data_IF_344607104095
#
_entry.id   IF_344607104095
#
_cell.length_a   1.000
_cell.length_b   1.000
_cell.length_c   1.000
_cell.angle_alpha   90.00
_cell.angle_beta   90.00
_cell.angle_gamma   90.00
#
_symmetry.space_group_name_H-M   'P 1'
#
loop_
_entity.id
_entity.type
_entity.pdbx_description
1 polymer ?
#
# COMPACT_ATOMS: atom_id res chain seq x y z
N UNK A 1 41.03 0.44 39.81
CA UNK A 1 41.44 -0.24 38.59
C UNK A 1 39.69 -0.20 38.21
N UNK A 2 38.75 0.34 37.84
CA UNK A 2 37.72 0.40 37.21
C UNK A 2 37.59 0.21 36.01
N UNK A 3 36.46 -0.48 35.52
CA UNK A 3 36.53 -0.85 33.73
C UNK A 3 35.07 -0.06 33.78
N UNK A 4 35.16 1.08 33.40
CA UNK A 4 34.51 1.48 32.11
C UNK A 4 33.58 0.77 31.25
N UNK A 5 32.43 0.02 31.49
CA UNK A 5 31.80 0.08 30.33
C UNK A 5 31.02 1.00 29.23
N UNK A 6 31.84 1.05 28.24
CA UNK A 6 30.77 2.28 27.12
C UNK A 6 29.52 1.20 26.97
N UNK A 7 28.81 1.99 27.27
CA UNK A 7 27.28 1.81 26.71
C UNK A 7 27.60 2.19 24.61
N UNK A 8 28.11 1.14 24.01
CA UNK A 8 27.61 0.85 22.82
C UNK A 8 25.76 1.20 22.30
N UNK A 9 25.68 2.74 22.10
CA UNK A 9 24.18 3.27 22.34
C UNK A 9 23.85 2.34 20.95
N UNK A 10 22.68 1.66 21.20
CA UNK A 10 22.05 1.02 20.80
C UNK A 10 20.96 2.04 19.02
N UNK A 11 21.83 2.14 18.17
CA UNK A 11 20.93 2.85 17.18
C UNK A 11 20.03 1.97 16.71
N UNK A 12 18.61 2.33 16.66
CA UNK A 12 17.73 1.22 15.60
C UNK A 12 18.42 2.00 14.24
N UNK A 13 18.77 0.38 13.87
CA UNK A 13 19.20 -0.08 12.55
C UNK A 13 18.24 0.85 11.42
N UNK A 14 16.52 0.76 11.71
CA UNK A 14 15.76 1.74 10.55
C UNK A 14 15.07 2.56 11.60
N UNK A 15 15.89 3.82 11.23
CA UNK A 15 15.20 5.13 11.24
C UNK A 15 13.76 5.24 10.87
N UNK A 16 12.69 5.95 11.32
CA UNK A 16 11.33 6.50 10.62
C UNK A 16 11.63 7.88 9.88
N UNK A 17 12.92 8.26 10.06
CA UNK A 17 13.39 9.70 9.30
C UNK A 17 13.99 9.63 8.04
N UNK A 18 13.48 9.84 6.68
CA UNK A 18 14.71 10.11 5.75
C UNK A 18 15.69 10.10 6.08
N UNK A 19 17.01 9.14 5.71
CA UNK A 19 18.16 9.86 5.21
C UNK A 19 18.73 9.69 4.38
N UNK A 20 19.85 10.63 4.12
CA UNK A 20 20.34 10.88 2.71
C UNK A 20 21.05 9.65 1.82
N UNK A 21 21.12 8.77 2.70
CA UNK A 21 21.07 7.14 2.06
C UNK A 21 20.14 6.75 1.42
N UNK A 22 19.00 6.86 1.93
CA UNK A 22 17.69 6.39 1.35
C UNK A 22 16.97 6.88 0.06
N UNK A 23 17.80 8.25 -0.47
CA UNK A 23 17.85 8.86 -1.88
C UNK A 23 18.22 7.76 -3.28
N UNK A 24 18.92 7.03 -2.44
CA UNK A 24 20.19 6.11 -3.51
C UNK A 24 18.99 5.01 -3.74
N UNK A 25 17.85 4.32 -2.77
CA UNK A 25 17.32 3.23 -3.17
C UNK A 25 16.09 3.86 -3.52
N UNK A 26 15.42 5.16 -3.35
CA UNK A 26 14.29 5.40 -4.29
C UNK A 26 14.39 5.45 -5.98
N UNK A 27 15.72 5.84 -6.33
CA UNK A 27 16.29 5.63 -7.65
C UNK A 27 16.29 4.27 -8.16
N UNK A 28 16.44 3.44 -7.56
CA UNK A 28 16.39 1.85 -8.15
C UNK A 28 15.15 1.63 -8.11
N UNK A 29 13.81 2.12 -7.46
CA UNK A 29 12.39 1.54 -7.89
C UNK A 29 12.05 2.47 -8.74
N UNK A 30 11.29 1.96 -10.16
CA UNK A 30 10.45 2.18 -10.93
C UNK A 30 9.36 2.69 -10.84
N UNK A 31 9.35 4.17 -11.39
CA UNK A 31 8.42 5.31 -10.89
C UNK A 31 6.92 4.93 -12.09
N UNK A 32 7.53 4.59 -13.10
CA UNK A 32 6.30 4.41 -13.93
C UNK A 32 5.89 3.21 -14.55
N UNK A 33 4.51 2.88 -15.06
CA UNK A 33 4.30 1.31 -15.77
C UNK A 33 5.48 0.85 -16.71
N UNK A 34 6.08 2.38 -17.44
CA UNK A 34 7.07 1.97 -19.02
C UNK A 34 8.31 0.87 -17.80
N UNK A 35 8.47 1.89 -16.51
CA UNK A 35 10.04 1.41 -16.26
C UNK A 35 10.08 0.22 -15.64
N UNK A 36 8.29 -0.56 -15.28
CA UNK A 36 7.98 -1.68 -14.38
C UNK A 36 8.10 -2.89 -15.15
N UNK A 37 9.25 -3.90 -14.75
CA UNK A 37 9.89 -4.57 -15.63
C UNK A 37 9.01 -6.31 -15.41
N UNK A 38 8.14 -6.86 -16.58
CA UNK A 38 7.56 -8.22 -16.28
C UNK A 38 6.10 -7.67 -15.35
N UNK A 39 5.30 -8.63 -15.73
CA UNK A 39 4.07 -8.17 -15.06
C UNK A 39 3.10 -8.12 -16.45
N UNK A 40 3.35 -8.66 -17.51
CA UNK A 40 3.15 -7.90 -18.49
C UNK A 40 1.79 -7.86 -18.62
N UNK A 41 1.12 -9.10 -17.75
CA UNK A 41 -0.34 -9.37 -17.67
C UNK A 41 -0.78 -8.33 -16.96
N UNK A 42 -0.52 -8.29 -15.60
CA UNK A 42 -0.97 -7.27 -14.73
C UNK A 42 -0.69 -5.91 -15.43
N UNK A 43 0.09 -5.31 -15.65
CA UNK A 43 0.49 -4.40 -16.42
C UNK A 43 -0.56 -3.79 -17.53
N UNK A 44 -0.88 -4.56 -18.25
CA UNK A 44 -1.81 -4.81 -19.37
C UNK A 44 -3.12 -4.13 -18.67
N UNK A 45 -3.70 -4.86 -17.96
CA UNK A 45 -4.69 -4.78 -16.92
C UNK A 45 -4.98 -3.27 -15.94
N UNK A 46 -3.70 -2.75 -15.50
CA UNK A 46 -3.64 -1.91 -14.87
C UNK A 46 -3.78 -0.52 -15.70
N UNK A 47 -3.02 -0.86 -16.79
CA UNK A 47 -2.79 0.46 -17.67
C UNK A 47 -4.34 1.04 -18.23
N UNK A 48 -5.14 0.10 -18.54
CA UNK A 48 -6.62 0.30 -18.83
C UNK A 48 -7.30 1.15 -17.91
N UNK A 49 -7.32 0.64 -16.52
CA UNK A 49 -7.71 0.68 -15.16
C UNK A 49 -7.41 2.12 -14.96
N UNK A 50 -6.28 2.24 -14.95
CA UNK A 50 -5.43 4.12 -14.68
C UNK A 50 -6.00 4.78 -15.64
N UNK A 51 -6.12 4.34 -17.29
CA UNK A 51 -6.58 5.63 -18.13
C UNK A 51 -7.96 5.75 -17.99
N UNK A 52 -8.62 4.59 -17.93
CA UNK A 52 -10.13 5.04 -17.75
C UNK A 52 -10.48 5.60 -16.10
N UNK A 53 -10.19 5.87 -15.42
CA UNK A 53 -9.82 6.17 -14.16
C UNK A 53 -9.67 7.90 -14.34
N UNK A 54 -8.53 7.93 -15.34
CA UNK A 54 -7.94 9.33 -15.55
C UNK A 54 -8.91 9.76 -16.35
N UNK A 55 -9.70 9.57 -17.80
CA UNK A 55 -10.13 9.83 -17.98
C UNK A 55 -11.67 10.72 -17.53
N UNK A 56 -12.33 9.99 -16.01
CA UNK A 56 -13.51 10.18 -15.88
C UNK A 56 -12.89 11.37 -14.60
N UNK A 57 -11.99 11.20 -14.38
CA UNK A 57 -11.61 12.57 -13.29
C UNK A 57 -11.34 11.91 -12.14
N UNK A 58 -11.90 10.33 -11.91
CA UNK A 58 -12.10 9.91 -10.84
C UNK A 58 -10.94 9.37 -10.27
N UNK A 59 -11.04 8.80 -8.73
CA UNK A 59 -10.17 7.68 -8.22
C UNK A 59 -9.89 6.43 -9.25
N UNK A 60 -9.16 5.51 -8.91
CA UNK A 60 -9.05 4.16 -9.40
C UNK A 60 -10.11 3.24 -8.29
N UNK A 61 -10.49 2.23 -8.97
CA UNK A 61 -10.70 1.61 -8.35
C UNK A 61 -9.81 0.69 -7.04
N UNK A 62 -11.08 0.25 -6.16
CA UNK A 62 -9.99 -0.44 -4.88
C UNK A 62 -9.16 -1.38 -5.64
N UNK A 63 -7.75 -1.80 -5.56
CA UNK A 63 -7.29 -2.43 -5.95
C UNK A 63 -6.49 -3.56 -5.00
N UNK A 64 -6.57 -4.92 -5.38
CA UNK A 64 -6.08 -5.99 -4.60
C UNK A 64 -4.81 -6.49 -5.47
N UNK A 65 -3.39 -6.46 -5.22
CA UNK A 65 -2.26 -7.05 -5.65
C UNK A 65 -1.97 -8.39 -4.54
N UNK A 66 -2.42 -9.23 -5.53
CA UNK A 66 -1.87 -11.14 -4.51
C UNK A 66 0.00 -11.80 -5.28
N UNK A 67 -0.25 -12.20 -4.35
CA UNK A 67 1.19 -13.00 -4.51
C UNK A 67 2.16 -13.43 -4.41
N UNK A 68 3.16 -14.54 -4.35
CA UNK A 68 4.33 -14.75 -3.78
C UNK A 68 5.23 -13.20 -3.33
N UNK A 69 5.45 -13.32 -1.82
CA UNK A 69 6.41 -12.46 -1.28
C UNK A 69 7.77 -12.10 -2.57
N UNK A 70 8.06 -10.60 -2.62
CA UNK A 70 9.12 -10.34 -3.14
C UNK A 70 9.14 -9.90 -4.60
N UNK A 71 7.59 -10.10 -5.13
CA UNK A 71 7.36 -9.91 -6.68
C UNK A 71 7.43 -8.29 -6.67
N UNK A 72 7.18 -7.54 -6.04
CA UNK A 72 7.48 -5.94 -5.92
C UNK A 72 6.08 -5.71 -5.66
N UNK A 73 5.05 -5.95 -4.70
CA UNK A 73 3.67 -5.34 -4.54
C UNK A 73 4.04 -3.65 -4.44
N UNK A 74 4.60 -3.55 -3.35
CA UNK A 74 4.56 -2.15 -2.61
C UNK A 74 5.02 -1.37 -3.88
N UNK A 75 6.41 -1.72 -4.52
CA UNK A 75 6.39 -1.29 -5.56
C UNK A 75 5.36 -0.33 -6.48
N UNK A 76 4.48 -1.54 -7.10
CA UNK A 76 3.71 -1.48 -7.94
C UNK A 76 2.45 -0.38 -6.82
N UNK A 77 1.80 -0.39 -6.13
CA UNK A 77 1.33 0.61 -5.17
C UNK A 77 1.78 2.13 -5.67
N UNK A 78 3.14 2.09 -5.77
CA UNK A 78 3.69 3.17 -5.74
C UNK A 78 3.66 3.70 -7.42
N UNK A 79 3.91 3.01 -7.92
CA UNK A 79 3.94 3.34 -9.39
C UNK A 79 2.20 3.60 -9.60
N UNK A 80 1.43 2.64 -9.19
CA UNK A 80 0.08 2.96 -9.71
C UNK A 80 -0.44 4.32 -8.90
N UNK A 81 0.06 5.05 -7.62
CA UNK A 81 0.44 6.84 -7.13
C UNK A 81 0.63 7.73 -8.20
N UNK A 82 2.30 7.25 -8.60
CA UNK A 82 2.58 8.23 -9.54
C UNK A 82 2.19 8.14 -10.86
N UNK A 83 1.73 7.21 -11.50
CA UNK A 83 0.56 6.89 -13.30
C UNK A 83 -0.37 7.98 -12.61
N UNK A 84 -1.04 8.36 -11.27
CA UNK A 84 -2.39 8.68 -10.99
C UNK A 84 -2.08 10.09 -10.93
N UNK A 85 -1.11 10.49 -9.88
CA UNK A 85 -0.54 11.79 -9.91
C UNK A 85 -0.93 11.98 -8.44
N UNK A 86 -0.90 11.03 -7.60
CA UNK A 86 -1.53 11.37 -6.79
C UNK A 86 -0.67 10.92 -4.96
N UNK A 87 -0.76 11.33 -3.77
CA UNK A 87 -0.12 11.07 -2.63
C UNK A 87 -0.38 9.32 -2.21
N UNK A 88 0.36 8.78 -1.87
CA UNK A 88 0.37 7.13 -1.14
C UNK A 88 0.88 7.30 -0.12
N UNK A 89 -0.21 7.14 1.36
CA UNK A 89 0.38 6.48 2.65
C UNK A 89 0.29 5.04 2.55
N UNK A 90 1.45 4.25 3.25
CA UNK A 90 1.98 3.33 3.30
C UNK A 90 1.70 2.73 4.68
N UNK A 91 0.90 1.41 5.03
CA UNK A 91 0.81 0.81 6.09
C UNK A 91 1.13 -0.69 6.01
N UNK A 92 0.43 -1.33 6.74
CA UNK A 92 0.85 -2.83 6.98
C UNK A 92 -0.98 -3.07 8.08
N UNK A 93 -1.01 -4.39 7.69
CA UNK A 93 -2.49 -4.94 8.12
C UNK A 93 -2.16 -4.81 10.12
N UNK A 94 -0.47 -5.65 10.05
CA UNK A 94 0.11 -5.78 11.41
C UNK A 94 0.34 -4.30 12.60
N UNK A 95 0.18 -3.08 11.88
CA UNK A 95 0.79 -1.92 12.35
C UNK A 95 -0.82 -1.37 12.42
N UNK A 96 -2.03 -2.06 12.20
CA UNK A 96 -3.42 -1.43 11.99
C UNK A 96 -4.10 -2.19 13.57
N UNK A 97 -4.23 -2.08 15.00
CA UNK A 97 -4.22 -2.50 15.62
C UNK A 97 -5.49 -2.80 15.76
N UNK A 98 -5.90 -0.86 15.89
CA UNK A 98 -7.32 -0.84 16.87
C UNK A 98 -8.51 -0.02 15.06
N UNK A 99 -9.16 0.16 15.01
CA UNK A 99 -10.70 1.08 14.25
C UNK A 99 -9.88 2.36 14.80
N UNK A 100 -9.22 2.31 15.62
CA UNK A 100 -8.89 4.30 15.81
C UNK A 100 -7.90 4.32 14.57
N UNK A 101 -7.23 3.41 14.69
CA UNK A 101 -5.45 3.54 13.95
C UNK A 101 -6.08 3.44 12.44
N UNK A 102 -7.03 3.00 12.19
CA UNK A 102 -7.49 2.69 10.57
C UNK A 102 -8.23 4.44 10.20
N UNK A 103 -9.19 4.74 11.50
CA UNK A 103 -10.21 5.86 11.52
C UNK A 103 -9.13 7.07 10.79
N UNK A 104 -7.58 7.12 11.84
CA UNK A 104 -6.99 8.40 11.81
C UNK A 104 -5.96 8.27 10.51
N UNK A 105 -5.54 7.00 9.80
CA UNK A 105 -5.35 7.37 8.81
C UNK A 105 -5.98 7.66 7.50
N UNK A 106 -7.71 7.17 7.36
CA UNK A 106 -8.49 7.43 6.67
C UNK A 106 -8.63 9.02 6.31
N UNK A 107 -9.32 9.22 7.44
CA UNK A 107 -9.39 10.85 7.74
C UNK A 107 -8.59 11.58 7.42
N UNK A 108 -6.91 11.65 7.40
CA UNK A 108 -5.85 12.43 6.93
C UNK A 108 -5.25 12.10 5.32
N UNK A 109 -6.09 11.52 4.75
CA UNK A 109 -5.83 11.38 3.44
C UNK A 109 -6.56 12.22 2.33
N UNK A 110 -5.87 12.88 1.45
CA UNK A 110 -6.84 13.86 0.16
C UNK A 110 -7.21 13.39 -0.82
N UNK A 111 -8.47 14.02 -1.39
CA UNK A 111 -8.88 13.42 -2.76
C UNK A 111 -8.03 12.86 -3.36
N UNK A 112 -8.89 11.73 -3.63
CA UNK A 112 -7.35 10.54 -4.86
C UNK A 112 -6.24 9.91 -4.21
N UNK A 113 -6.02 10.45 -3.07
CA UNK A 113 -4.82 9.44 -2.21
C UNK A 113 -4.90 7.89 -2.28
N UNK A 114 -3.68 7.47 -2.45
CA UNK A 114 -3.81 6.13 -2.17
C UNK A 114 -3.68 5.93 -0.57
N UNK A 115 -4.48 4.70 -0.22
CA UNK A 115 -3.84 4.09 0.89
C UNK A 115 -3.32 2.55 0.66
N UNK A 116 -2.17 2.22 0.91
CA UNK A 116 -1.51 1.35 0.46
C UNK A 116 -1.46 0.35 2.30
N UNK A 117 -2.44 -0.96 1.92
CA UNK A 117 -2.08 -1.49 2.97
C UNK A 117 -1.43 -2.92 2.43
N UNK A 118 -0.12 -3.36 3.40
CA UNK A 118 0.60 -4.19 2.91
C UNK A 118 0.09 -5.53 3.64
N UNK A 119 0.06 -6.71 3.17
CA UNK A 119 -0.48 -8.02 4.49
C UNK A 119 -1.52 -7.73 4.88
N UNK A 120 -2.80 -6.68 3.62
CA UNK A 120 -4.09 -6.75 4.44
C UNK A 120 -4.78 -8.16 4.63
N UNK A 121 -4.52 -8.88 4.86
CA UNK A 121 -5.17 -10.64 5.19
C UNK A 121 -4.40 -10.46 6.68
N UNK A 122 -4.03 -9.85 7.22
CA UNK A 122 -3.62 -9.51 8.88
C UNK A 122 -4.48 -8.85 9.60
N UNK A 123 -5.11 -7.84 8.95
CA UNK A 123 -6.33 -7.20 9.71
C UNK A 123 -7.16 -7.84 10.46
N UNK A 124 -7.27 -7.33 11.88
CA UNK A 124 -8.31 -7.97 12.41
C UNK A 124 -9.78 -8.04 12.24
N UNK A 125 -11.07 -8.55 12.59
CA UNK A 125 -11.78 -8.29 12.41
C UNK A 125 -12.48 -6.82 12.28
N UNK A 126 -12.53 -6.39 13.35
CA UNK A 126 -13.32 -5.24 13.52
C UNK A 126 -12.71 -4.14 12.94
N UNK A 127 -11.54 -3.97 12.82
CA UNK A 127 -10.94 -3.20 11.46
C UNK A 127 -11.53 -3.49 10.36
N UNK A 128 -10.60 -4.30 9.58
CA UNK A 128 -12.10 -5.05 8.56
C UNK A 128 -13.79 -4.21 8.70
N UNK A 129 -14.49 -4.37 9.72
CA UNK A 129 -15.71 -4.02 9.50
C UNK A 129 -15.59 -2.15 9.13
N UNK A 130 -14.80 -1.90 9.99
CA UNK A 130 -15.01 -0.06 9.37
C UNK A 130 -14.20 0.30 8.08
N UNK A 131 -13.58 -0.79 7.47
CA UNK A 131 -12.94 -0.72 6.15
C UNK A 131 -13.85 -1.04 5.19
N UNK A 132 -15.05 -1.59 5.52
CA UNK A 132 -16.10 -2.02 4.54
C UNK A 132 -17.39 -0.45 4.05
N UNK A 133 -17.52 0.29 5.04
CA UNK A 133 -18.13 1.10 4.65
C UNK A 133 -17.26 2.48 4.00
N UNK A 134 -15.60 2.23 4.44
CA UNK A 134 -15.15 3.12 4.01
C UNK A 134 -14.94 3.34 2.56
N UNK A 135 -14.98 1.94 2.24
CA UNK A 135 -14.61 1.45 0.68
C UNK A 135 -15.86 1.33 -0.52
N UNK A 136 -17.33 1.44 0.06
CA UNK A 136 -18.12 1.70 -0.01
C UNK A 136 -18.58 2.82 -0.25
N UNK A 137 -18.87 3.67 0.54
CA UNK A 137 -19.65 4.47 1.07
C UNK A 137 -18.43 6.07 1.36
N UNK A 138 -17.57 5.71 1.26
CA UNK A 138 -16.55 6.84 1.44
C UNK A 138 -16.83 7.30 2.77
N UNK A 139 -17.15 6.59 3.72
CA UNK A 139 -18.15 7.06 5.09
C UNK A 139 -16.90 6.03 6.30
N UNK A 140 -17.12 6.79 7.55
CA UNK A 140 -16.82 5.43 8.42
C UNK A 140 -17.24 6.24 9.88
N UNK A 141 -17.85 5.25 10.72
CA UNK A 141 -18.98 5.35 11.67
C UNK A 141 -18.14 4.80 12.73
N UNK A 142 -18.09 6.54 13.99
CA UNK A 142 -17.63 6.19 14.90
C UNK A 142 -17.78 6.38 16.12
N UNK A 143 -17.88 5.78 17.22
CA UNK A 143 -19.07 5.25 18.59
C UNK A 143 -17.99 6.17 19.32
N UNK A 144 -18.87 7.23 19.44
CA UNK A 144 -18.34 8.37 20.71
C UNK A 144 -19.20 7.80 21.97
N UNK A 145 -18.63 7.89 23.45
CA UNK A 145 -18.93 7.73 24.26
C UNK A 145 -19.16 6.36 25.20
N UNK A 146 -19.63 6.06 26.23
CA UNK A 146 -19.60 4.70 26.77
C UNK A 146 -20.72 4.38 27.21
N UNK A 147 -21.30 3.41 26.74
CA UNK A 147 -22.09 2.32 27.43
C UNK A 147 -23.56 2.92 26.75
N UNK A 148 -24.82 2.78 27.45
CA UNK A 148 -26.68 2.74 26.47
C UNK A 148 -26.23 4.25 25.93
N UNK A 149 -25.65 5.10 26.47
CA UNK A 149 -25.65 6.53 25.80
C UNK A 149 -24.17 6.77 24.72
N UNK A 150 -23.83 6.04 24.13
CA UNK A 150 -23.06 6.20 23.13
C UNK A 150 -23.53 6.80 21.83
N UNK A 151 -22.97 7.68 21.26
CA UNK A 151 -23.76 7.80 19.68
C UNK A 151 -22.37 7.36 18.88
N UNK A 152 -22.97 7.29 17.67
CA UNK A 152 -22.69 6.85 16.58
C UNK A 152 -22.90 8.52 15.48
N UNK A 153 -21.43 8.61 15.24
CA UNK A 153 -21.16 9.75 14.42
C UNK A 153 -20.84 9.10 12.72
N UNK A 154 -21.35 9.54 12.18
CA UNK A 154 -20.92 9.23 10.38
C UNK A 154 -19.86 10.33 10.26
N UNK A 155 -18.75 10.14 10.12
CA UNK A 155 -17.66 10.90 9.42
C UNK A 155 -17.13 10.66 7.39
N UNK A 156 -17.52 11.50 6.88
CA UNK A 156 -17.55 11.12 5.58
C UNK A 156 -15.99 11.83 4.82
N UNK A 157 -15.34 10.62 3.85
CA UNK A 157 -14.04 10.25 3.76
C UNK A 157 -13.93 10.93 2.51
N UNK A 158 -12.66 12.05 2.00
CA UNK A 158 -12.52 12.27 0.57
C UNK A 158 -12.45 10.90 -0.20
N UNK A 159 -12.93 11.03 -0.79
CA UNK A 159 -12.53 9.38 -2.43
C UNK A 159 -11.32 9.11 -2.39
N UNK A 160 -10.88 7.90 -2.77
CA UNK A 160 -9.61 7.69 -2.34
C UNK A 160 -9.41 6.50 -2.71
N UNK A 161 -8.19 6.02 -3.29
CA UNK A 161 -8.34 4.45 -3.37
C UNK A 161 -7.47 3.54 -2.69
N UNK A 162 -8.39 2.57 -2.05
CA UNK A 162 -7.26 1.51 -1.29
C UNK A 162 -6.33 0.37 -2.15
N UNK A 163 -4.98 0.18 -2.27
CA UNK A 163 -4.61 -0.68 -2.58
C UNK A 163 -4.22 -1.97 -1.69
N UNK A 164 -4.63 -3.38 -1.20
CA UNK A 164 -4.34 -3.97 -0.50
C UNK A 164 -3.50 -4.81 -0.73
N UNK A 165 -2.15 -5.25 -0.24
CA UNK A 165 -1.33 -6.11 -0.93
C UNK A 165 -1.50 -7.32 0.11
N UNK A 166 -1.50 -8.49 -0.61
CA UNK A 166 -1.40 -10.14 0.30
C UNK A 166 -0.63 -11.19 -0.22
N UNK A 167 0.26 -12.04 0.26
CA UNK A 167 0.79 -12.94 -0.09
C UNK A 167 -0.20 -14.17 -0.09
N UNK A 168 -1.27 -13.97 0.73
CA UNK A 168 -2.27 -15.39 0.86
C UNK A 168 -3.76 -14.74 1.06
N UNK A 169 -4.08 -14.90 -0.62
CA UNK A 169 -5.57 -14.17 -1.36
C UNK A 169 -6.43 -15.25 -0.61
N UNK A 170 -6.09 -16.53 -0.48
CA UNK A 170 -7.23 -17.19 0.37
C UNK A 170 -7.40 -16.85 1.86
N UNK A 171 -6.66 -16.45 2.69
CA UNK A 171 -6.85 -15.90 3.93
C UNK A 171 -7.84 -14.66 3.89
N UNK A 172 -7.94 -13.73 3.02
CA UNK A 172 -8.72 -12.70 2.66
C UNK A 172 -10.04 -13.12 2.73
N UNK A 173 -11.01 -12.63 3.85
CA UNK A 173 -12.17 -12.49 4.02
C UNK A 173 -12.80 -12.43 3.31
N UNK A 174 -14.07 -13.19 2.86
CA UNK A 174 -14.76 -12.73 0.89
C UNK A 174 -16.03 -11.61 1.08
N UNK A 175 -16.21 -11.05 2.21
CA UNK A 175 -16.67 -9.62 2.22
C UNK A 175 -15.65 -8.26 1.75
N UNK A 176 -14.17 -8.77 2.07
CA UNK A 176 -13.03 -7.14 1.53
C UNK A 176 -12.71 -8.23 0.58
N UNK A 177 -12.71 -9.47 0.10
CA UNK A 177 -11.93 -9.16 -0.86
C UNK A 177 -12.99 -8.83 -2.38
N UNK A 178 -14.57 -8.97 -2.07
CA UNK A 178 -15.61 -8.88 -3.05
C UNK A 178 -15.73 -7.54 -3.48
N UNK A 179 -15.17 -6.40 -2.45
CA UNK A 179 -15.18 -5.07 -2.64
C UNK A 179 -13.83 -4.35 -3.37
N UNK A 180 -13.08 -5.39 -3.73
CA UNK A 180 -12.09 -4.56 -4.70
C UNK A 180 -12.56 -4.90 -6.04
N UNK A 181 -12.90 -3.98 -6.88
CA UNK A 181 -13.33 -3.76 -7.98
C UNK A 181 -11.86 -4.23 -8.97
N UNK A 182 -10.65 -3.97 -9.10
CA UNK A 182 -9.67 -4.48 -9.80
C UNK A 182 -8.44 -5.62 -8.94
N UNK A 183 -8.23 -6.90 -9.63
CA UNK A 183 -7.79 -7.98 -8.71
C UNK A 183 -6.61 -8.28 -9.58
N UNK A 184 -4.90 -8.00 -9.16
CA UNK A 184 -3.90 -8.24 -10.12
C UNK A 184 -3.10 -9.23 -9.29
N UNK A 185 -3.42 -10.55 -10.39
CA UNK A 185 -2.21 -11.57 -9.69
C UNK A 185 -0.91 -11.11 -10.33
N UNK A 186 0.25 -11.58 -9.23
CA UNK A 186 0.71 -11.13 -9.54
C UNK A 186 2.43 -12.37 -9.54
N UNK A 187 2.75 -12.61 -10.96
CA UNK A 187 3.53 -13.86 -10.98
C UNK A 187 4.72 -14.09 -10.73
N UNK A 188 5.69 -14.89 -10.35
CA UNK A 188 7.10 -15.07 -10.56
C UNK A 188 8.02 -14.63 -11.58
N UNK A 189 9.02 -14.18 -11.80
CA UNK A 189 9.57 -13.64 -13.10
C UNK A 189 10.34 -15.09 -13.45
N UNK A 190 10.65 -14.17 -14.68
CA UNK A 190 11.15 -15.24 -15.17
C UNK A 190 13.08 -14.82 -15.18
N UNK A 191 13.85 -15.90 -15.35
CA UNK A 191 15.04 -15.58 -15.50
C UNK A 191 15.22 -13.99 -16.35
N UNK A 192 15.07 -14.02 -17.62
CA UNK A 192 15.23 -12.92 -18.70
C UNK A 192 14.78 -11.83 -17.99
N UNK A 193 13.40 -11.60 -16.97
CA UNK A 193 13.18 -10.28 -16.43
C UNK A 193 13.64 -10.22 -15.20
N UNK A 194 14.31 -11.48 -14.56
CA UNK A 194 15.26 -11.03 -13.41
C UNK A 194 16.79 -10.11 -13.75
N UNK A 195 17.23 -11.12 -15.07
CA UNK A 195 17.92 -10.13 -15.53
C UNK A 195 18.27 -8.38 -15.70
N UNK A 196 16.95 -8.34 -16.42
CA UNK A 196 16.76 -7.11 -16.86
C UNK A 196 16.56 -6.29 -15.76
N UNK A 197 15.82 -6.55 -14.46
CA UNK A 197 15.64 -5.73 -13.65
C UNK A 197 17.39 -5.75 -12.68
N UNK A 198 18.18 -6.40 -12.86
CA UNK A 198 19.29 -6.32 -12.29
C UNK A 198 20.52 -5.48 -12.95
N UNK A 199 20.16 -5.34 -14.48
CA UNK A 199 20.91 -4.48 -15.27
C UNK A 199 20.45 -3.53 -15.29
N UNK A 200 18.88 -3.06 -15.31
CA UNK A 200 18.26 -1.76 -14.52
C UNK A 200 19.24 -0.72 -13.38
N UNK A 201 19.14 -1.93 -12.70
CA UNK A 201 19.11 -1.31 -11.52
C UNK A 201 21.04 -1.26 -11.08
N UNK A 202 21.87 -1.87 -11.64
CA UNK A 202 23.20 -1.79 -12.29
C UNK A 202 23.53 -0.31 -12.40
N UNK A 203 22.94 -0.17 -13.93
CA UNK A 203 23.00 1.09 -14.81
C UNK A 203 22.83 2.48 -13.94
N UNK A 204 21.99 1.89 -13.01
CA UNK A 204 21.76 3.39 -12.24
C UNK A 204 22.43 3.99 -11.08
N UNK A 205 23.13 2.34 -10.46
CA UNK A 205 24.36 2.86 -9.48
C UNK A 205 25.36 2.79 -10.12
N UNK A 206 25.43 3.13 -10.95
CA UNK A 206 26.99 3.16 -12.45
C UNK A 206 27.51 1.90 -12.14
N UNK A 207 27.30 0.91 -12.47
CA UNK A 207 27.97 -0.13 -12.13
C UNK A 207 28.24 -0.81 -13.51
N UNK A 208 29.42 -1.32 -14.02
CA UNK A 208 29.22 -2.27 -15.07
C UNK A 208 28.44 -3.50 -15.17
#
# INVERSE_FOLDING_TARGET
MSLEFSQELDTPIVSPTFAPQDAGEIGLRPKLLSDYTGQEKAKGNLSIYIEAARRRGEPLDHTLLYGPPGLGKTTLAGVIANEMGVNIRVTSGPAIEKPGDLAALLTNLNPGDILFIDEIHRLNRVVEEILYPAMEDFAIDIIVGKGPSANSIRLDLPKFTLVGATTRAGQLSAPLRDRFGVNLRLELYTPEELAKIVTRSAAILGMP
#
